data_IF_253037120488
#
_entry.id   IF_253037120488
#
_cell.length_a   1.000
_cell.length_b   1.000
_cell.length_c   1.000
_cell.angle_alpha   90.00
_cell.angle_beta   90.00
_cell.angle_gamma   90.00
#
_symmetry.space_group_name_H-M   'P 1'
#
loop_
_entity.id
_entity.type
_entity.pdbx_description
1 polymer ?
#
# COMPACT_ATOMS: atom_id res chain seq x y z
N UNK A 1 66.61 -75.00 -84.33
CA UNK A 1 66.86 -75.41 -82.50
C UNK A 1 67.01 -74.17 -82.33
N UNK A 2 66.78 -74.19 -81.04
CA UNK A 2 66.49 -73.24 -79.79
C UNK A 2 65.45 -72.08 -79.79
N UNK A 3 64.12 -72.13 -79.20
CA UNK A 3 63.61 -71.38 -78.84
C UNK A 3 63.92 -70.03 -77.94
N UNK A 4 62.95 -69.00 -78.00
CA UNK A 4 63.02 -67.63 -77.65
C UNK A 4 61.95 -67.50 -76.56
N UNK A 5 62.20 -67.47 -75.12
CA UNK A 5 60.98 -67.30 -74.47
C UNK A 5 61.21 -65.37 -74.08
N UNK A 6 59.85 -65.14 -74.48
CA UNK A 6 59.43 -63.58 -74.45
C UNK A 6 58.56 -63.42 -73.05
N UNK A 7 59.22 -62.88 -72.17
CA UNK A 7 58.24 -62.74 -70.80
C UNK A 7 57.40 -61.02 -71.13
N UNK A 8 55.82 -61.32 -71.12
CA UNK A 8 55.38 -60.44 -70.72
C UNK A 8 55.10 -59.79 -69.43
N UNK A 9 56.09 -58.72 -69.31
CA UNK A 9 55.70 -57.58 -67.79
C UNK A 9 54.30 -57.10 -67.43
N UNK A 10 53.65 -57.78 -66.87
CA UNK A 10 51.96 -56.96 -66.25
C UNK A 10 51.92 -55.43 -66.08
N UNK A 11 51.34 -54.59 -66.84
CA UNK A 11 51.18 -53.54 -66.52
C UNK A 11 49.85 -53.69 -65.50
N UNK A 12 50.33 -53.65 -63.79
CA UNK A 12 49.50 -53.95 -62.93
C UNK A 12 50.71 -53.01 -61.94
N UNK A 13 49.83 -51.48 -61.99
CA UNK A 13 50.68 -50.24 -60.79
C UNK A 13 50.37 -48.96 -60.81
N UNK A 14 49.50 -48.11 -61.88
CA UNK A 14 49.40 -46.71 -61.54
C UNK A 14 48.62 -46.87 -61.25
N UNK A 15 47.11 -47.46 -61.45
CA UNK A 15 45.64 -46.89 -61.05
C UNK A 15 45.33 -47.02 -59.64
N UNK A 16 46.44 -48.03 -58.53
CA UNK A 16 45.73 -47.69 -57.40
C UNK A 16 45.96 -46.33 -56.70
N UNK A 17 47.29 -46.01 -56.96
CA UNK A 17 47.75 -44.16 -56.33
C UNK A 17 46.81 -43.02 -56.45
N UNK A 18 46.35 -43.32 -57.73
CA UNK A 18 45.30 -42.16 -58.01
C UNK A 18 43.63 -42.42 -57.42
N UNK A 19 43.26 -43.52 -56.87
CA UNK A 19 42.03 -43.86 -56.24
C UNK A 19 42.82 -43.60 -54.55
N UNK A 20 43.74 -43.88 -54.43
CA UNK A 20 44.09 -44.10 -52.55
C UNK A 20 43.70 -42.36 -52.62
N UNK A 21 44.89 -41.27 -53.21
CA UNK A 21 44.62 -40.17 -53.49
C UNK A 21 43.25 -39.09 -53.71
N UNK A 22 42.66 -39.72 -54.70
CA UNK A 22 41.47 -39.17 -54.57
C UNK A 22 40.20 -39.27 -53.00
N UNK A 23 40.25 -40.26 -52.68
CA UNK A 23 39.96 -41.61 -51.19
C UNK A 23 40.41 -40.29 -50.08
N UNK A 24 41.45 -40.02 -50.21
CA UNK A 24 42.68 -38.84 -49.33
C UNK A 24 42.02 -37.41 -49.26
N UNK A 25 41.65 -36.97 -50.60
CA UNK A 25 41.48 -35.71 -50.76
C UNK A 25 40.11 -35.28 -50.10
N UNK A 26 39.08 -36.49 -50.70
CA UNK A 26 37.56 -36.29 -50.02
C UNK A 26 37.31 -36.71 -48.79
N UNK A 27 38.43 -37.56 -48.23
CA UNK A 27 38.00 -37.94 -46.59
C UNK A 27 38.87 -36.41 -46.13
N UNK A 28 39.98 -35.55 -46.49
CA UNK A 28 40.36 -34.38 -46.21
C UNK A 28 39.28 -33.36 -46.13
N UNK A 29 38.71 -33.02 -47.24
CA UNK A 29 37.42 -31.87 -48.08
C UNK A 29 36.45 -32.57 -46.74
N UNK A 30 35.74 -33.70 -46.45
CA UNK A 30 35.06 -34.15 -45.55
C UNK A 30 35.35 -33.77 -44.28
N UNK A 31 36.31 -33.78 -43.66
CA UNK A 31 36.75 -33.43 -42.41
C UNK A 31 36.99 -31.84 -42.63
N UNK A 32 37.33 -31.09 -43.45
CA UNK A 32 37.17 -29.69 -43.46
C UNK A 32 35.91 -29.15 -43.50
N UNK A 33 34.92 -29.76 -44.12
CA UNK A 33 33.57 -29.00 -44.29
C UNK A 33 32.88 -30.10 -42.64
N UNK A 34 33.31 -30.85 -41.75
CA UNK A 34 32.87 -30.83 -40.66
C UNK A 34 33.84 -30.60 -39.45
N UNK A 35 35.10 -30.41 -39.67
CA UNK A 35 36.19 -29.51 -38.79
C UNK A 35 35.87 -27.97 -39.42
N UNK A 36 35.26 -27.60 -40.20
CA UNK A 36 35.53 -25.74 -40.68
C UNK A 36 34.91 -25.56 -39.45
N UNK A 37 35.57 -24.29 -39.68
CA UNK A 37 35.31 -23.28 -38.22
C UNK A 37 33.73 -23.34 -37.73
N UNK A 38 33.26 -24.02 -36.87
CA UNK A 38 31.64 -23.75 -36.72
C UNK A 38 32.46 -22.41 -35.64
N UNK A 39 32.21 -21.06 -36.67
CA UNK A 39 32.35 -19.79 -35.96
C UNK A 39 30.94 -20.01 -36.02
N UNK A 40 30.70 -20.22 -34.15
CA UNK A 40 29.98 -20.05 -33.46
C UNK A 40 29.56 -18.62 -33.74
N UNK A 41 28.39 -18.19 -34.14
CA UNK A 41 27.73 -17.04 -34.05
C UNK A 41 27.44 -16.96 -32.47
N UNK A 42 28.12 -16.41 -31.82
CA UNK A 42 27.88 -15.92 -30.42
C UNK A 42 27.08 -14.69 -30.91
N UNK A 43 25.31 -15.49 -30.57
CA UNK A 43 24.65 -14.11 -31.28
C UNK A 43 24.95 -13.19 -30.27
N UNK A 44 25.28 -12.62 -30.69
CA UNK A 44 25.60 -10.86 -29.98
C UNK A 44 24.15 -10.96 -28.96
N UNK A 45 24.33 -11.05 -27.41
CA UNK A 45 23.66 -10.93 -26.63
C UNK A 45 23.09 -9.88 -26.22
N UNK A 46 21.89 -9.41 -26.75
CA UNK A 46 21.40 -8.06 -26.77
C UNK A 46 22.00 -7.59 -25.72
N UNK A 47 22.55 -6.57 -25.52
CA UNK A 47 22.81 -5.82 -23.99
C UNK A 47 21.62 -5.78 -23.59
N UNK A 48 21.10 -6.18 -22.17
CA UNK A 48 19.57 -5.97 -21.50
C UNK A 48 20.24 -4.83 -20.19
N UNK A 49 19.04 -4.25 -20.15
CA UNK A 49 19.10 -2.93 -18.98
C UNK A 49 17.79 -3.43 -18.28
N UNK A 50 17.86 -3.53 -16.78
CA UNK A 50 17.01 -3.61 -16.05
C UNK A 50 16.29 -2.34 -15.80
N UNK A 51 15.27 -1.92 -16.18
CA UNK A 51 14.40 -0.60 -15.51
C UNK A 51 13.58 -1.11 -14.27
N UNK A 52 13.74 0.28 -13.68
CA UNK A 52 12.38 0.37 -11.84
C UNK A 52 12.39 1.64 -12.67
N UNK A 53 10.68 1.68 -12.15
CA UNK A 53 10.27 2.75 -11.94
C UNK A 53 9.78 3.33 -10.81
N UNK A 54 10.41 4.27 -9.49
CA UNK A 54 10.80 4.61 -8.41
C UNK A 54 9.48 5.94 -8.24
N UNK A 55 8.51 6.08 -8.29
CA UNK A 55 7.27 7.60 -8.34
C UNK A 55 6.42 6.71 -6.91
N UNK A 56 7.24 7.43 -5.98
CA UNK A 56 6.77 7.53 -4.38
C UNK A 56 7.68 7.55 -3.58
N UNK A 57 7.47 7.82 -2.14
CA UNK A 57 8.04 8.45 -1.33
C UNK A 57 9.20 7.08 -0.75
N UNK A 58 10.41 7.22 -0.37
CA UNK A 58 11.36 5.77 0.26
C UNK A 58 10.52 5.43 1.14
N UNK A 59 10.68 4.31 0.94
CA UNK A 59 10.01 3.42 2.17
C UNK A 59 10.63 1.96 2.32
N UNK A 60 10.57 1.66 2.92
CA UNK A 60 10.94 -0.52 3.62
C UNK A 60 11.09 -0.91 1.79
N UNK A 61 8.96 -0.77 1.84
CA UNK A 61 8.96 -1.48 0.75
C UNK A 61 9.97 -1.33 -0.93
N UNK A 62 10.44 0.12 -0.78
CA UNK A 62 10.53 0.70 -2.36
C UNK A 62 12.06 0.21 -2.17
N UNK A 63 12.65 0.07 -1.18
CA UNK A 63 14.11 -0.93 -0.58
C UNK A 63 14.16 -1.96 -1.34
N UNK A 64 13.02 -3.07 -0.43
CA UNK A 64 12.95 -4.06 -1.60
C UNK A 64 12.68 -4.18 -2.90
N UNK A 65 11.66 -3.08 -3.20
CA UNK A 65 11.72 -3.07 -4.53
C UNK A 65 13.33 -3.03 -5.83
N UNK A 66 14.12 -2.05 -4.85
CA UNK A 66 14.90 -1.61 -5.27
C UNK A 66 16.54 -3.13 -5.51
N UNK A 67 16.46 -3.78 -4.81
CA UNK A 67 16.71 -4.73 -3.84
C UNK A 67 17.12 -5.71 -5.04
N UNK A 68 15.36 -6.14 -5.66
CA UNK A 68 14.91 -7.21 -6.50
C UNK A 68 15.43 -6.87 -8.07
N UNK A 69 15.41 -5.69 -8.24
CA UNK A 69 16.41 -5.16 -9.61
C UNK A 69 17.07 -5.53 -9.57
N UNK A 70 18.05 -4.60 -8.98
CA UNK A 70 19.61 -5.09 -8.46
C UNK A 70 19.88 -6.94 -8.47
N UNK A 71 19.41 -7.86 -7.78
CA UNK A 71 19.74 -8.81 -8.05
C UNK A 71 18.86 -9.39 -9.31
N UNK A 72 18.08 -9.32 -9.76
CA UNK A 72 17.48 -9.30 -11.42
C UNK A 72 18.59 -9.00 -12.02
N UNK A 73 19.03 -8.17 -12.62
CA UNK A 73 20.03 -7.71 -13.34
C UNK A 73 21.63 -8.26 -12.93
N UNK A 74 21.82 -8.80 -11.75
CA UNK A 74 23.01 -9.75 -11.84
C UNK A 74 22.33 -11.31 -12.02
N UNK A 75 21.43 -11.69 -12.11
CA UNK A 75 20.67 -12.56 -12.51
C UNK A 75 20.83 -13.02 -14.26
N UNK A 76 20.44 -12.06 -14.84
CA UNK A 76 20.73 -11.36 -16.16
C UNK A 76 21.64 -11.08 -16.97
N UNK A 77 22.76 -11.21 -15.68
CA UNK A 77 23.82 -10.35 -16.60
C UNK A 77 23.42 -9.02 -17.37
N UNK A 78 22.98 -8.13 -16.68
CA UNK A 78 22.46 -6.85 -17.15
C UNK A 78 23.32 -5.82 -17.43
N UNK A 79 23.68 -5.20 -18.36
CA UNK A 79 24.80 -3.95 -18.49
C UNK A 79 24.28 -2.85 -17.50
N UNK A 80 23.62 -2.87 -17.00
CA UNK A 80 23.26 -1.56 -15.83
C UNK A 80 21.81 -2.02 -15.24
N UNK A 81 21.19 -1.26 -13.86
CA UNK A 81 19.99 -1.08 -14.04
C UNK A 81 19.82 0.34 -13.67
N UNK A 82 18.20 0.41 -14.65
CA UNK A 82 18.37 1.85 -14.79
C UNK A 82 17.00 2.47 -14.05
N UNK A 83 17.42 2.90 -12.83
CA UNK A 83 16.12 3.44 -11.88
C UNK A 83 15.44 4.72 -12.09
N UNK A 84 14.26 5.06 -13.10
CA UNK A 84 13.42 6.25 -12.87
C UNK A 84 12.73 6.69 -11.74
N UNK A 85 13.35 7.89 -11.85
CA UNK A 85 13.03 8.49 -10.11
C UNK A 85 12.32 9.50 -10.60
N UNK A 86 11.22 9.66 -9.07
CA UNK A 86 9.87 10.72 -8.96
C UNK A 86 9.75 10.46 -7.51
N UNK A 87 10.53 11.42 -6.55
CA UNK A 87 10.28 10.85 -5.12
C UNK A 87 10.42 12.26 -4.55
N UNK A 88 9.66 12.52 -3.29
CA UNK A 88 9.50 13.57 -2.38
C UNK A 88 10.38 13.35 -1.50
N UNK A 89 10.79 12.24 -1.19
CA UNK A 89 11.97 12.00 -0.56
C UNK A 89 11.21 11.16 0.96
N UNK A 90 12.01 10.57 1.89
CA UNK A 90 11.41 9.46 2.64
C UNK A 90 11.82 9.30 3.98
N UNK A 91 12.30 8.23 4.32
CA UNK A 91 12.61 7.55 5.73
C UNK A 91 14.64 7.42 5.23
N UNK A 92 15.16 7.93 6.47
CA UNK A 92 16.32 7.73 6.44
C UNK A 92 17.10 6.72 6.39
N UNK A 93 16.09 5.13 7.00
CA UNK A 93 16.64 4.05 7.33
C UNK A 93 16.55 2.91 6.16
N UNK A 94 15.26 3.55 5.27
CA UNK A 94 15.28 3.16 4.02
C UNK A 94 16.43 3.60 2.66
N UNK A 95 16.38 5.02 2.81
CA UNK A 95 17.98 5.55 2.34
C UNK A 95 19.30 5.21 2.36
N UNK A 96 19.36 4.71 3.57
CA UNK A 96 20.92 3.95 4.10
C UNK A 96 20.65 2.66 3.14
N UNK A 97 19.85 1.93 3.18
CA UNK A 97 19.56 0.45 2.92
C UNK A 97 20.18 0.75 1.36
N UNK A 98 18.95 1.18 0.93
CA UNK A 98 19.22 1.22 -0.79
C UNK A 98 20.15 1.70 -1.37
N UNK A 99 21.07 2.79 -0.10
CA UNK A 99 22.51 3.44 -0.90
C UNK A 99 23.35 2.69 -0.06
N UNK A 100 22.98 1.61 0.47
CA UNK A 100 24.23 -0.06 1.00
C UNK A 100 23.85 -0.92 -0.43
N UNK A 101 23.12 -0.74 -1.22
CA UNK A 101 22.41 -1.90 -2.15
C UNK A 101 23.38 -0.99 -3.65
N UNK A 102 23.33 0.38 -3.85
CA UNK A 102 23.22 0.53 -4.82
C UNK A 102 25.06 0.55 -4.45
N UNK A 103 25.55 0.64 -3.50
CA UNK A 103 27.04 0.51 -3.61
C UNK A 103 27.76 -0.79 -3.90
N UNK A 104 27.02 -1.55 -2.88
CA UNK A 104 27.27 -2.94 -3.59
C UNK A 104 26.65 -3.70 -4.62
N UNK A 105 26.02 -3.16 -5.55
CA UNK A 105 25.39 -3.36 -6.54
C UNK A 105 26.38 -4.31 -7.47
N UNK A 106 26.37 -5.36 -8.18
CA UNK A 106 27.10 -6.25 -9.23
C UNK A 106 27.18 -5.50 -10.24
N UNK A 107 26.07 -5.11 -10.75
CA UNK A 107 25.24 -4.04 -12.33
C UNK A 107 26.05 -2.66 -11.64
N UNK A 108 25.80 -1.77 -12.37
CA UNK A 108 26.10 -0.90 -12.93
C UNK A 108 24.87 0.02 -12.57
N UNK A 109 24.60 0.71 -11.57
CA UNK A 109 22.63 1.37 -11.53
C UNK A 109 23.37 3.00 -11.75
N UNK A 110 22.14 3.41 -12.35
CA UNK A 110 22.11 4.27 -13.28
C UNK A 110 20.16 5.23 -12.75
N UNK A 111 20.32 6.32 -11.68
CA UNK A 111 19.50 6.75 -11.27
C UNK A 111 19.27 7.42 -12.55
N UNK A 112 18.14 8.02 -12.94
CA UNK A 112 17.35 8.93 -13.78
C UNK A 112 15.82 10.04 -13.07
N UNK A 113 16.18 11.01 -12.85
CA UNK A 113 15.20 12.03 -12.34
C UNK A 113 14.52 12.21 -13.57
N UNK A 114 13.46 11.64 -14.11
CA UNK A 114 12.23 11.54 -14.92
C UNK A 114 11.05 11.24 -14.40
N UNK A 115 9.47 12.02 -15.29
CA UNK A 115 9.90 12.56 -16.19
C UNK A 115 10.26 13.64 -16.07
N UNK A 116 9.80 15.07 -16.94
CA UNK A 116 10.15 16.25 -16.61
C UNK A 116 8.78 16.51 -15.78
N UNK A 117 8.96 17.82 -14.64
CA UNK A 117 8.46 17.47 -13.25
C UNK A 117 8.77 16.76 -12.34
N UNK A 118 9.53 15.92 -12.25
CA UNK A 118 9.86 14.81 -11.44
C UNK A 118 10.86 15.73 -10.61
N UNK A 119 11.36 15.26 -9.27
CA UNK A 119 12.22 15.25 -8.61
C UNK A 119 12.45 14.28 -7.56
N UNK A 120 13.88 14.30 -7.53
CA UNK A 120 15.03 13.73 -6.25
C UNK A 120 14.79 14.44 -5.00
N UNK A 121 14.26 14.44 -4.22
CA UNK A 121 13.80 15.22 -3.34
C UNK A 121 14.20 14.48 -2.01
N UNK A 122 15.16 15.07 -0.88
CA UNK A 122 15.45 14.19 0.01
C UNK A 122 16.09 13.57 0.18
N UNK A 123 15.64 11.90 0.64
CA UNK A 123 15.98 10.63 0.28
C UNK A 123 16.17 10.51 -1.29
N UNK A 124 15.56 10.67 -2.21
CA UNK A 124 15.92 11.10 -3.55
C UNK A 124 17.08 11.57 -3.82
N UNK A 125 17.76 12.55 -3.64
CA UNK A 125 19.09 13.32 -3.57
C UNK A 125 20.32 12.18 -3.08
N UNK A 126 19.90 11.87 -1.97
CA UNK A 126 20.63 10.72 -1.39
C UNK A 126 20.93 9.33 -2.19
N UNK A 127 20.23 8.91 -2.91
CA UNK A 127 19.59 7.76 -3.63
C UNK A 127 20.62 8.15 -5.36
N UNK A 128 20.24 9.22 -5.73
CA UNK A 128 21.05 9.98 -6.84
C UNK A 128 22.27 9.98 -6.98
N UNK A 129 22.92 10.22 -5.89
CA UNK A 129 24.49 10.74 -5.26
C UNK A 129 25.32 9.36 -5.06
N UNK A 130 24.21 8.27 -4.93
CA UNK A 130 25.37 7.15 -4.45
C UNK A 130 24.66 6.57 -6.12
N UNK A 131 24.61 6.28 -7.21
CA UNK A 131 24.36 6.05 -8.25
C UNK A 131 25.64 6.02 -8.82
N UNK A 132 25.88 5.17 -9.84
CA UNK A 132 27.38 5.10 -10.54
C UNK A 132 27.14 6.01 -11.65
N UNK A 133 25.90 6.20 -12.38
CA UNK A 133 25.90 7.58 -12.72
C UNK A 133 24.37 8.01 -12.43
N UNK A 134 23.57 9.39 -12.33
CA UNK A 134 23.32 10.05 -11.92
C UNK A 134 22.77 10.75 -13.61
N UNK A 135 21.38 11.42 -13.45
CA UNK A 135 20.95 11.76 -14.69
C UNK A 135 19.46 12.20 -14.30
N UNK A 136 19.52 13.40 -15.13
CA UNK A 136 18.14 14.04 -14.96
C UNK A 136 17.87 14.74 -16.17
N UNK A 137 16.18 14.20 -16.81
CA UNK A 137 15.34 14.96 -17.64
C UNK A 137 15.46 16.63 -17.35
N UNK A 138 15.28 17.51 -18.43
CA UNK A 138 15.11 18.67 -18.49
C UNK A 138 13.75 19.25 -17.81
N UNK A 139 13.88 20.05 -17.08
CA UNK A 139 12.61 20.76 -16.52
C UNK A 139 12.60 20.03 -14.98
N UNK A 140 13.32 18.63 -14.60
CA UNK A 140 13.46 18.20 -13.20
C UNK A 140 14.16 19.15 -12.05
N UNK A 141 14.40 18.97 -10.78
CA UNK A 141 14.57 19.42 -9.93
C UNK A 141 15.60 18.27 -8.64
N UNK A 142 16.34 18.47 -7.95
CA UNK A 142 16.86 17.31 -7.08
C UNK A 142 18.00 18.47 -5.49
N UNK A 143 17.81 17.51 -4.48
CA UNK A 143 18.18 18.50 -3.61
C UNK A 143 17.44 18.64 -2.05
N UNK A 144 17.09 19.59 -1.58
CA UNK A 144 16.31 19.87 -0.07
C UNK A 144 16.24 18.66 0.89
N UNK A 145 17.61 18.35 0.74
CA UNK A 145 17.88 16.79 1.44
C UNK A 145 18.08 17.05 3.39
N UNK A 146 17.95 17.88 3.89
CA UNK A 146 17.75 18.26 5.52
C UNK A 146 17.49 17.30 5.78
N UNK A 147 17.94 16.69 7.17
CA UNK A 147 17.07 15.35 7.91
C UNK A 147 15.96 16.60 8.88
N UNK A 148 14.82 15.89 8.49
CA UNK A 148 14.09 16.70 9.66
C UNK A 148 13.31 15.36 10.37
N UNK A 149 13.59 15.69 11.81
CA UNK A 149 12.82 15.13 13.05
C UNK A 149 11.63 15.34 13.68
N UNK A 150 10.50 14.54 13.62
CA UNK A 150 9.91 15.47 13.87
C UNK A 150 9.43 14.51 15.15
N UNK A 151 9.59 13.75 16.13
CA UNK A 151 9.17 13.21 17.50
C UNK A 151 9.99 13.84 18.45
N UNK A 152 9.27 14.66 19.09
CA UNK A 152 9.25 14.88 20.60
C UNK A 152 10.23 16.77 20.29
N UNK A 153 10.70 17.17 21.29
CA UNK A 153 11.56 18.28 21.15
C UNK A 153 12.61 17.79 21.26
N UNK A 154 13.47 17.55 20.19
CA UNK A 154 14.45 17.08 19.99
C UNK A 154 15.42 18.38 20.35
N UNK A 155 16.22 18.03 21.93
CA UNK A 155 17.38 19.15 21.70
C UNK A 155 18.12 19.96 20.47
N UNK A 156 18.73 20.87 21.03
CA UNK A 156 19.86 21.23 19.68
C UNK A 156 21.17 20.08 19.39
N UNK A 157 21.45 19.85 20.39
CA UNK A 157 22.66 18.53 20.06
C UNK A 157 22.37 17.28 19.55
N UNK A 158 21.30 16.92 19.77
CA UNK A 158 20.28 15.73 19.05
C UNK A 158 20.47 16.19 17.70
N UNK A 159 20.13 17.18 17.55
CA UNK A 159 19.41 17.95 15.79
C UNK A 159 21.01 18.03 15.07
N UNK A 160 22.35 18.42 16.19
CA UNK A 160 23.34 19.06 15.34
C UNK A 160 23.88 17.58 15.09
N UNK A 161 23.73 16.06 15.88
CA UNK A 161 24.51 15.03 15.80
C UNK A 161 23.78 14.12 14.28
N UNK A 162 22.50 14.14 14.18
CA UNK A 162 22.10 13.70 13.24
C UNK A 162 22.58 14.35 11.63
N UNK A 163 22.31 15.95 11.49
CA UNK A 163 23.13 16.60 10.70
C UNK A 163 24.58 16.19 10.34
N UNK A 164 25.23 16.02 11.31
CA UNK A 164 26.77 15.46 11.43
C UNK A 164 27.09 14.32 10.66
N UNK A 165 26.08 13.04 11.15
CA UNK A 165 25.89 12.12 11.09
C UNK A 165 25.38 11.68 9.37
N UNK A 166 24.39 12.55 9.06
CA UNK A 166 23.82 12.61 7.46
C UNK A 166 25.00 12.92 6.43
N UNK A 167 25.72 14.15 7.07
CA UNK A 167 26.63 15.06 6.25
C UNK A 167 27.86 13.81 5.92
N UNK A 168 28.28 12.98 7.18
CA UNK A 168 29.17 12.16 7.04
C UNK A 168 28.97 11.04 5.80
N UNK A 169 27.73 10.53 5.94
CA UNK A 169 27.87 9.73 5.55
C UNK A 169 27.10 9.77 3.99
N UNK A 170 26.76 11.16 3.72
CA UNK A 170 26.45 11.31 2.07
C UNK A 170 28.64 11.75 1.50
N UNK A 171 29.21 12.21 3.03
CA UNK A 171 30.84 12.32 2.01
C UNK A 171 31.09 11.13 1.92
N UNK A 172 30.86 9.95 2.59
CA UNK A 172 31.50 8.56 2.76
C UNK A 172 31.31 8.33 1.03
N UNK A 173 30.33 8.34 0.25
CA UNK A 173 30.26 7.90 -0.90
C UNK A 173 30.34 9.15 -2.03
N UNK A 174 29.67 10.23 -2.20
CA UNK A 174 29.81 11.11 -3.11
C UNK A 174 31.24 11.59 -3.96
N UNK A 175 32.51 11.58 -2.64
CA UNK A 175 33.28 11.51 -2.96
C UNK A 175 34.28 10.97 -4.15
N UNK A 176 33.74 9.76 -3.58
CA UNK A 176 34.34 8.00 -4.11
C UNK A 176 34.08 8.42 -5.85
N UNK A 177 32.46 8.81 -5.67
CA UNK A 177 31.91 9.02 -7.09
C UNK A 177 32.20 9.85 -8.20
N UNK A 178 33.38 11.13 -7.55
CA UNK A 178 34.07 12.08 -8.12
C UNK A 178 32.98 13.17 -8.72
N UNK A 179 31.90 13.09 -7.77
CA UNK A 179 31.09 14.09 -7.69
C UNK A 179 31.56 15.76 -6.46
N UNK A 180 30.39 16.58 -6.79
CA UNK A 180 30.94 17.99 -5.94
C UNK A 180 30.40 17.84 -4.60
N UNK A 181 31.19 17.43 -3.99
CA UNK A 181 30.74 17.09 -2.09
C UNK A 181 30.39 18.70 -1.85
N UNK A 182 30.96 19.76 -1.66
CA UNK A 182 30.58 20.86 -0.86
C UNK A 182 28.82 20.98 -1.87
N UNK A 183 28.41 21.35 -2.93
CA UNK A 183 27.61 21.29 -3.59
C UNK A 183 26.55 20.41 -3.09
N UNK A 184 26.94 18.83 -2.90
CA UNK A 184 26.08 18.10 -1.90
C UNK A 184 25.67 18.65 -0.49
N UNK A 185 26.99 18.97 -0.01
CA UNK A 185 26.32 19.12 1.36
C UNK A 185 25.91 20.28 1.39
N UNK A 186 25.60 21.09 0.30
CA UNK A 186 24.89 22.10 0.61
C UNK A 186 23.24 22.07 0.38
N UNK A 187 23.18 21.25 -0.46
CA UNK A 187 21.79 20.75 -0.18
C UNK A 187 21.50 19.85 0.76
N UNK A 188 22.11 19.06 1.98
CA UNK A 188 21.54 18.79 3.31
C UNK A 188 21.52 20.16 4.34
N UNK A 189 22.44 20.89 3.96
CA UNK A 189 23.49 21.65 5.38
C UNK A 189 22.20 22.72 5.26
N UNK A 190 22.10 23.58 4.41
CA UNK A 190 21.01 24.50 3.38
C UNK A 190 19.86 24.04 2.93
N UNK A 191 19.18 22.59 3.14
CA UNK A 191 18.18 22.60 1.69
C UNK A 191 18.18 23.11 1.07
N UNK A 192 18.90 23.05 -0.09
CA UNK A 192 19.45 23.91 -1.72
C UNK A 192 18.46 22.39 -2.63
N UNK A 193 17.97 23.04 -2.94
CA UNK A 193 17.39 22.17 -4.22
C UNK A 193 18.08 22.69 -6.08
N UNK A 194 18.51 22.27 -6.95
CA UNK A 194 18.94 22.32 -7.66
C UNK A 194 18.17 21.90 -9.28
N UNK A 195 18.36 22.87 -10.40
CA UNK A 195 17.70 22.00 -11.48
C UNK A 195 18.36 21.54 -11.95
N UNK A 196 17.80 20.66 -13.15
CA UNK A 196 19.06 20.22 -14.02
C UNK A 196 19.99 20.70 -14.72
N UNK A 197 20.05 22.06 -14.82
CA UNK A 197 21.22 22.61 -15.47
C UNK A 197 22.34 22.98 -14.44
N UNK A 198 21.82 23.57 -12.98
CA UNK A 198 22.65 23.93 -12.19
C UNK A 198 23.20 22.38 -11.73
N UNK A 199 22.70 21.21 -11.13
CA UNK A 199 22.98 19.87 -10.82
C UNK A 199 24.04 19.56 -12.04
N UNK A 200 24.30 19.58 -13.29
CA UNK A 200 25.09 19.58 -14.48
C UNK A 200 26.49 20.14 -14.10
N UNK A 201 25.99 21.58 -14.03
CA UNK A 201 26.89 22.85 -14.26
C UNK A 201 27.80 22.10 -12.58
N UNK A 202 27.44 22.05 -11.38
CA UNK A 202 28.16 21.99 -10.24
C UNK A 202 28.73 20.47 -10.36
N UNK A 203 28.39 19.35 -11.05
CA UNK A 203 28.94 17.93 -11.26
C UNK A 203 27.86 17.48 -10.17
N UNK A 204 27.06 17.71 -10.28
CA UNK A 204 26.19 16.64 -9.06
C UNK A 204 25.61 15.85 -9.75
N UNK A 205 25.65 15.64 -11.26
CA UNK A 205 24.72 14.69 -12.12
C UNK A 205 25.74 14.42 -13.17
N UNK A 206 26.45 13.77 -14.03
CA UNK A 206 26.62 12.99 -15.13
C UNK A 206 25.92 13.61 -16.35
N UNK A 207 24.95 13.72 -16.16
CA UNK A 207 23.83 14.16 -17.84
C UNK A 207 22.73 14.42 -17.73
N UNK A 208 22.23 15.15 -18.56
CA UNK A 208 20.86 16.16 -18.69
C UNK A 208 20.66 15.32 -20.05
N UNK A 209 19.74 14.24 -19.79
CA UNK A 209 18.94 14.12 -21.13
C UNK A 209 17.55 13.62 -21.52
N UNK A 210 16.43 14.26 -22.52
CA UNK A 210 15.73 14.63 -22.36
C UNK A 210 14.22 13.09 -22.40
N UNK A 211 14.42 11.69 -22.56
CA UNK A 211 14.33 10.64 -22.41
C UNK A 211 15.10 9.50 -22.38
N UNK A 212 14.59 8.57 -21.59
CA UNK A 212 15.16 7.04 -21.58
C UNK A 212 16.51 6.86 -22.66
N UNK A 213 15.54 6.51 -23.66
CA UNK A 213 16.97 6.29 -24.87
C UNK A 213 18.05 7.12 -25.18
N UNK A 214 17.62 8.36 -25.32
CA UNK A 214 19.13 9.58 -25.26
C UNK A 214 19.48 9.38 -24.67
N UNK A 215 19.59 9.06 -22.72
CA UNK A 215 19.95 8.78 -22.31
C UNK A 215 21.08 7.18 -22.12
N UNK A 216 20.33 6.32 -22.57
CA UNK A 216 21.48 5.04 -23.11
C UNK A 216 22.35 5.15 -24.08
N UNK A 217 21.88 6.08 -25.05
CA UNK A 217 22.64 6.05 -26.02
C UNK A 217 23.94 7.13 -25.72
N UNK A 218 23.62 8.28 -25.39
CA UNK A 218 24.49 9.08 -24.63
C UNK A 218 25.64 7.88 -23.72
N UNK A 219 25.27 7.07 -22.60
CA UNK A 219 26.39 6.34 -21.73
C UNK A 219 26.46 5.40 -22.99
N UNK A 220 26.65 5.25 -23.86
CA UNK A 220 26.90 3.84 -24.84
C UNK A 220 28.66 4.38 -24.79
N UNK A 221 29.57 3.01 -24.59
CA UNK A 221 30.92 3.09 -24.55
C UNK A 221 31.46 4.17 -23.30
N UNK A 222 30.88 4.81 -22.54
CA UNK A 222 31.34 5.15 -21.44
C UNK A 222 32.04 4.14 -20.22
N UNK A 223 32.57 4.88 -19.82
CA UNK A 223 33.61 3.68 -18.70
C UNK A 223 33.04 4.19 -17.83
N UNK A 224 32.43 3.88 -16.75
CA UNK A 224 31.64 3.86 -15.21
C UNK A 224 32.93 3.26 -14.09
N UNK A 225 32.83 4.21 -13.06
CA UNK A 225 34.10 3.80 -12.10
C UNK A 225 32.98 3.17 -11.55
N UNK A 226 33.21 2.16 -11.06
CA UNK A 226 32.23 0.97 -9.65
C UNK A 226 32.64 1.78 -8.38
N UNK A 227 32.14 1.80 -7.43
CA UNK A 227 32.60 1.99 -6.20
C UNK A 227 33.36 0.98 -5.23
N UNK A 228 33.31 -0.21 -5.80
CA UNK A 228 34.27 -1.41 -5.56
C UNK A 228 35.86 -0.88 -6.39
N UNK A 229 36.01 0.18 -6.95
CA UNK A 229 37.12 0.88 -8.21
C UNK A 229 37.41 0.29 -9.25
N UNK A 230 36.61 -1.09 -9.73
CA UNK A 230 36.60 -1.74 -11.11
C UNK A 230 35.91 -0.46 -12.40
N UNK A 231 36.89 -0.27 -13.01
CA UNK A 231 36.32 0.28 -14.43
C UNK A 231 35.45 -0.62 -15.24
N UNK A 232 34.45 -0.43 -15.41
CA UNK A 232 33.12 -0.74 -16.63
C UNK A 232 32.66 -0.25 -17.17
N UNK A 233 32.80 -0.44 -18.85
CA UNK A 233 32.37 0.24 -19.79
C UNK A 233 30.84 -0.20 -20.39
N UNK A 234 29.84 0.49 -20.15
CA UNK A 234 28.68 0.57 -20.68
C UNK A 234 28.39 0.13 -22.18
N UNK A 235 27.50 -0.69 -22.29
CA UNK A 235 26.97 -1.26 -23.65
C UNK A 235 25.18 -0.68 -23.55
N UNK A 236 24.87 -0.12 -23.75
CA UNK A 236 23.06 0.03 -23.55
C UNK A 236 22.77 1.12 -24.79
N UNK A 237 23.89 1.22 -25.78
CA UNK A 237 22.35 1.21 -27.02
C UNK A 237 22.08 0.08 -27.65
N UNK A 238 20.74 0.31 -27.88
CA UNK A 238 19.89 -0.55 -28.58
C UNK A 238 19.75 -1.51 -27.75
N UNK A 239 19.90 -1.55 -25.88
CA UNK A 239 19.96 -2.74 -25.19
C UNK A 239 18.26 -2.72 -25.54
N UNK A 240 18.17 -3.99 -24.74
CA UNK A 240 16.60 -4.81 -24.27
C UNK A 240 16.57 -4.39 -23.20
N UNK A 241 14.96 -3.48 -23.04
CA UNK A 241 14.51 -3.46 -21.54
C UNK A 241 14.09 -4.46 -21.17
N UNK A 242 14.31 -4.56 -19.84
CA UNK A 242 13.87 -5.63 -19.09
C UNK A 242 12.90 -4.73 -17.66
N UNK A 243 11.84 -4.49 -17.81
CA UNK A 243 11.34 -3.72 -16.85
C UNK A 243 10.84 -4.91 -15.67
N UNK A 244 10.79 -4.72 -14.29
CA UNK A 244 10.25 -5.04 -12.99
C UNK A 244 9.73 -4.71 -12.78
N UNK A 245 8.45 -5.18 -12.62
CA UNK A 245 7.11 -4.47 -12.19
C UNK A 245 7.32 -4.69 -10.65
N UNK A 246 6.48 -4.14 -9.71
CA UNK A 246 6.22 -4.41 -8.29
C UNK A 246 4.87 -5.82 -8.06
N UNK A 247 5.44 -6.82 -7.37
CA UNK A 247 4.65 -7.71 -6.94
C UNK A 247 3.63 -7.24 -6.49
N UNK A 248 2.59 -8.18 -6.62
CA UNK A 248 1.42 -8.03 -6.02
C UNK A 248 1.26 -7.69 -4.41
N UNK A 249 2.57 -8.52 -3.84
CA UNK A 249 3.03 -8.17 -1.88
C UNK A 249 3.40 -6.79 -2.14
N UNK A 250 4.28 -6.25 -2.63
CA UNK A 250 4.80 -4.70 -2.80
C UNK A 250 3.95 -4.08 -3.24
N UNK A 251 3.10 -4.02 -3.69
CA UNK A 251 1.55 -3.75 -4.24
C UNK A 251 0.69 -3.48 -3.47
N UNK A 252 0.36 -4.22 -2.55
CA UNK A 252 -0.28 -4.38 -1.16
C UNK A 252 0.19 -3.70 0.06
N UNK A 253 1.46 -4.10 -0.02
CA UNK A 253 2.43 -3.60 1.04
C UNK A 253 2.05 -1.91 1.01
N UNK A 254 2.61 -1.22 -0.11
CA UNK A 254 2.47 0.04 -0.45
C UNK A 254 1.39 0.99 -0.37
N UNK A 255 0.55 0.05 -0.61
CA UNK A 255 -0.92 0.65 -0.11
C UNK A 255 -1.50 0.73 1.09
N UNK A 256 -0.88 -0.59 2.03
CA UNK A 256 -0.89 -0.58 3.46
C UNK A 256 -0.42 0.36 4.53
N UNK A 257 0.86 0.92 3.77
CA UNK A 257 2.21 2.64 3.86
C UNK A 257 1.33 3.43 4.00
N UNK A 258 -0.05 3.43 2.90
CA UNK A 258 -0.33 4.87 2.89
C UNK A 258 -1.45 5.32 4.66
N UNK A 259 -0.99 6.24 5.06
CA UNK A 259 -1.73 7.06 6.08
C UNK A 259 -3.13 7.12 5.82
N UNK A 260 -3.46 7.49 4.64
CA UNK A 260 -5.25 7.60 4.55
C UNK A 260 -5.68 6.52 4.54
N UNK A 261 -5.39 5.42 4.23
CA UNK A 261 -5.92 4.12 3.99
C UNK A 261 -5.75 3.50 5.10
N UNK A 262 -4.61 3.71 5.73
CA UNK A 262 -4.89 3.16 7.42
C UNK A 262 -5.54 3.27 8.15
N UNK A 263 -6.14 4.69 8.23
CA UNK A 263 -7.38 5.59 8.81
C UNK A 263 -8.83 5.04 8.44
N UNK A 264 -8.85 5.16 6.78
CA UNK A 264 -10.02 4.38 6.57
C UNK A 264 -10.50 3.08 6.72
N UNK A 265 -9.08 2.47 6.85
CA UNK A 265 -9.37 0.87 7.30
C UNK A 265 -9.94 0.85 8.81
N UNK A 266 -8.75 1.51 9.87
CA UNK A 266 -9.18 1.37 11.01
C UNK A 266 -10.33 2.04 11.39
N UNK A 267 -11.08 2.70 10.75
CA UNK A 267 -12.25 3.26 11.39
C UNK A 267 -13.15 3.03 10.85
N UNK A 268 -13.38 2.46 9.58
CA UNK A 268 -14.26 1.03 8.82
C UNK A 268 -14.49 0.25 9.80
N UNK A 269 -13.33 -0.51 10.31
CA UNK A 269 -13.30 -1.76 11.68
C UNK A 269 -14.21 -1.46 12.27
N UNK A 270 -13.40 -0.37 13.13
CA UNK A 270 -13.89 0.18 14.32
C UNK A 270 -16.24 0.47 14.18
N UNK A 271 -16.23 0.60 12.98
CA UNK A 271 -17.77 1.39 12.90
C UNK A 271 -18.20 -0.58 12.79
N UNK A 272 -17.75 -1.63 12.00
CA UNK A 272 -18.29 -2.55 11.59
C UNK A 272 -18.53 -3.88 13.06
N UNK A 273 -17.42 -3.35 13.91
CA UNK A 273 -17.80 -4.18 15.40
C UNK A 273 -18.60 -2.80 15.78
N UNK A 274 -18.56 -1.84 16.13
CA UNK A 274 -19.69 -1.24 16.82
C UNK A 274 -21.19 -1.41 16.08
N UNK A 275 -21.72 -1.97 14.72
CA UNK A 275 -22.71 -2.01 14.24
C UNK A 275 -23.14 -3.37 14.91
N UNK A 276 -22.27 -4.49 14.86
CA UNK A 276 -22.19 -5.79 15.37
C UNK A 276 -22.79 -5.61 16.92
N UNK A 277 -22.36 -4.69 17.37
CA UNK A 277 -22.64 -4.66 18.81
C UNK A 277 -24.44 -4.38 19.29
N UNK A 278 -24.50 -3.49 18.27
CA UNK A 278 -25.95 -2.71 18.04
C UNK A 278 -26.86 -3.30 17.67
N UNK A 279 -26.47 -4.58 16.62
CA UNK A 279 -27.46 -5.52 15.81
C UNK A 279 -27.03 -7.17 16.07
N UNK A 280 -27.04 -7.36 17.34
CA UNK A 280 -26.57 -9.03 17.77
C UNK A 280 -27.13 -10.28 16.87
N UNK A 281 -26.48 -11.01 16.06
CA UNK A 281 -26.42 -12.04 15.63
C UNK A 281 -26.33 -11.89 14.16
N UNK A 282 -25.99 -10.63 13.28
CA UNK A 282 -25.38 -10.83 12.24
C UNK A 282 -24.13 -11.03 11.82
N UNK A 283 -23.09 -11.46 12.87
CA UNK A 283 -22.27 -12.33 12.78
C UNK A 283 -21.45 -11.66 11.64
N UNK A 284 -21.94 -11.42 10.69
CA UNK A 284 -20.81 -11.07 9.29
C UNK A 284 -20.03 -9.55 9.67
N UNK A 285 -20.54 -8.43 9.94
CA UNK A 285 -20.26 -6.79 10.38
C UNK A 285 -19.06 -6.72 11.23
N UNK A 286 -18.96 -7.89 12.70
CA UNK A 286 -18.13 -7.68 13.68
C UNK A 286 -17.23 -8.53 12.76
N UNK A 287 -16.89 -10.25 12.40
CA UNK A 287 -15.86 -10.53 11.72
C UNK A 287 -15.35 -9.74 10.64
N UNK A 288 -15.99 -9.44 9.75
CA UNK A 288 -15.01 -8.20 8.83
C UNK A 288 -14.43 -7.10 9.57
N UNK A 289 -15.04 -6.74 10.54
CA UNK A 289 -15.07 -5.28 11.19
C UNK A 289 -13.11 -6.02 11.69
N UNK A 290 -13.51 -7.04 12.79
CA UNK A 290 -12.39 -7.37 13.30
C UNK A 290 -10.86 -7.62 12.58
N UNK A 291 -11.47 -8.40 10.93
CA UNK A 291 -10.42 -8.55 9.78
C UNK A 291 -9.68 -7.10 9.30
N UNK A 292 -10.80 -5.94 9.31
CA UNK A 292 -10.44 -4.70 8.98
C UNK A 292 -9.39 -4.22 10.43
N UNK A 293 -9.69 -4.26 11.25
CA UNK A 293 -8.91 -3.54 12.38
C UNK A 293 -7.66 -4.02 12.86
N UNK A 294 -7.24 -5.75 12.42
CA UNK A 294 -6.51 -6.38 12.46
C UNK A 294 -5.64 -5.84 11.55
N UNK A 295 -5.80 -5.62 9.95
CA UNK A 295 -5.51 -5.06 8.92
C UNK A 295 -4.69 -3.34 9.39
N UNK A 296 -5.40 -2.94 10.14
CA UNK A 296 -5.36 -1.24 10.30
C UNK A 296 -3.93 -1.34 11.13
N UNK A 297 -4.07 -2.31 12.12
CA UNK A 297 -3.31 -2.12 13.40
C UNK A 297 -2.11 -2.47 12.83
N UNK A 298 -1.54 -3.44 11.49
CA UNK A 298 -0.39 -4.22 10.82
C UNK A 298 -0.13 -2.90 9.87
N UNK A 299 -1.05 -2.17 9.39
CA UNK A 299 -0.76 -1.21 8.64
C UNK A 299 -0.01 -0.27 9.49
N UNK A 300 -0.53 0.38 10.42
CA UNK A 300 0.00 1.65 11.69
C UNK A 300 1.17 0.60 12.06
N UNK A 301 1.63 -0.52 12.36
CA UNK A 301 3.09 -0.65 13.06
C UNK A 301 3.92 -0.66 11.52
N UNK A 302 3.57 -0.15 10.55
CA UNK A 302 4.85 0.03 9.38
C UNK A 302 5.09 1.36 9.50
N UNK A 303 3.98 2.39 9.94
CA UNK A 303 4.32 4.02 9.96
C UNK A 303 4.76 4.39 11.36
N UNK A 304 5.37 5.82 11.36
CA UNK A 304 6.02 6.64 12.85
C UNK A 304 4.33 7.20 13.07
N UNK A 305 3.88 5.96 14.14
CA UNK A 305 2.47 6.59 14.71
C UNK A 305 2.97 7.67 16.17
N UNK A 306 2.12 8.55 16.30
CA UNK A 306 1.78 9.27 17.46
C UNK A 306 1.09 8.74 18.58
N UNK A 307 1.45 7.74 20.00
CA UNK A 307 0.76 6.96 20.75
C UNK A 307 -0.58 8.03 21.65
N UNK A 308 -0.29 9.06 21.68
CA UNK A 308 -0.92 10.13 21.62
C UNK A 308 -2.22 10.53 21.41
N UNK A 309 -2.01 10.62 19.64
CA UNK A 309 -3.13 10.75 18.80
C UNK A 309 -3.83 9.38 18.58
N UNK A 310 -3.17 8.01 19.27
CA UNK A 310 -4.24 6.69 18.86
C UNK A 310 -5.22 7.11 20.28
N UNK A 311 -4.33 7.43 21.24
CA UNK A 311 -5.04 7.46 22.73
C UNK A 311 -6.68 8.75 22.23
N UNK A 312 -6.20 9.92 21.95
CA UNK A 312 -6.88 10.82 21.65
C UNK A 312 -8.16 10.25 20.66
N UNK A 313 -7.96 9.58 19.64
CA UNK A 313 -8.79 8.40 18.67
C UNK A 313 -9.93 7.47 19.79
N UNK A 314 -8.87 6.65 20.67
CA UNK A 314 -9.80 5.99 21.27
C UNK A 314 -10.92 7.02 22.55
N UNK A 315 -10.33 7.57 23.01
CA UNK A 315 -11.11 8.81 23.67
C UNK A 315 -12.05 9.16 22.65
N UNK A 316 -12.21 9.76 21.88
CA UNK A 316 -13.14 10.23 20.83
C UNK A 316 -14.35 8.95 20.25
N UNK A 317 -13.69 7.84 20.38
CA UNK A 317 -14.42 6.58 20.06
C UNK A 317 -15.22 6.46 21.75
N UNK A 318 -14.78 6.39 22.66
CA UNK A 318 -15.17 6.53 24.20
C UNK A 318 -16.45 7.68 24.05
N UNK A 319 -16.13 8.60 23.89
CA UNK A 319 -16.96 9.78 24.15
C UNK A 319 -18.39 9.27 23.11
N UNK A 320 -18.11 9.01 22.07
CA UNK A 320 -18.89 8.98 21.05
C UNK A 320 -19.91 7.71 21.53
N UNK A 321 -19.29 6.28 21.82
CA UNK A 321 -20.40 5.75 22.34
C UNK A 321 -20.62 5.82 23.99
N UNK A 322 -20.41 6.36 24.96
CA UNK A 322 -21.33 7.45 25.96
C UNK A 322 -22.52 8.08 25.66
N UNK A 323 -22.63 8.80 24.42
CA UNK A 323 -23.70 9.75 24.20
C UNK A 323 -24.93 8.81 23.47
N UNK A 324 -24.62 7.71 23.46
CA UNK A 324 -25.56 6.09 23.19
C UNK A 324 -25.80 6.33 24.87
N UNK A 325 -25.46 6.11 25.89
CA UNK A 325 -25.54 6.32 27.24
C UNK A 325 -26.88 7.16 28.38
N UNK A 326 -25.31 7.75 27.72
CA UNK A 326 -26.10 9.20 28.75
C UNK A 326 -26.01 10.42 27.41
N UNK A 327 -27.58 10.37 26.49
CA UNK A 327 -27.92 11.35 25.60
C UNK A 327 -27.72 12.96 26.38
N UNK A 328 -26.65 13.52 25.83
CA UNK A 328 -25.90 14.64 26.27
C UNK A 328 -26.38 15.97 25.43
N UNK A 329 -27.60 15.46 24.35
CA UNK A 329 -27.90 16.13 23.02
C UNK A 329 -26.82 16.62 22.20
N UNK A 330 -25.92 15.95 22.26
CA UNK A 330 -25.05 15.47 20.68
C UNK A 330 -23.88 16.08 21.23
N UNK A 331 -23.56 16.86 22.32
CA UNK A 331 -22.58 17.11 23.55
C UNK A 331 -21.33 16.42 23.27
N UNK A 332 -21.51 15.41 23.64
CA UNK A 332 -20.45 14.39 23.45
C UNK A 332 -20.04 13.32 22.30
N UNK A 333 -21.07 13.53 21.39
CA UNK A 333 -20.95 13.19 19.87
C UNK A 333 -20.12 14.57 19.13
N UNK A 334 -20.26 15.29 19.69
CA UNK A 334 -19.70 16.53 18.95
C UNK A 334 -17.88 16.62 19.55
N UNK A 335 -17.83 16.59 20.64
CA UNK A 335 -16.53 16.63 21.26
C UNK A 335 -15.60 15.64 20.90
N UNK A 336 -16.70 14.38 20.22
CA UNK A 336 -15.91 13.11 20.00
C UNK A 336 -15.50 13.04 18.60
N UNK A 337 -16.03 13.47 17.77
CA UNK A 337 -16.05 13.95 16.32
C UNK A 337 -14.90 15.08 16.65
N UNK A 338 -14.38 15.89 16.90
CA UNK A 338 -13.68 17.06 17.21
C UNK A 338 -11.90 16.07 17.74
N UNK A 339 -12.61 15.34 18.49
CA UNK A 339 -11.11 14.67 19.08
C UNK A 339 -10.67 13.52 17.87
N UNK A 340 -11.74 13.27 17.35
CA UNK A 340 -11.29 11.89 16.05
C UNK A 340 -10.48 12.81 14.85
N UNK A 341 -11.32 14.35 14.53
CA UNK A 341 -10.51 14.45 13.61
C UNK A 341 -9.04 14.86 13.71
N UNK A 342 -8.98 15.41 15.11
CA UNK A 342 -7.55 15.90 15.38
C UNK A 342 -6.29 14.80 16.06
N UNK A 343 -6.86 13.62 16.47
CA UNK A 343 -6.47 12.45 16.75
C UNK A 343 -5.73 12.11 15.70
N UNK A 344 -6.64 11.69 14.34
CA UNK A 344 -6.54 11.42 12.80
C UNK A 344 -5.45 12.05 11.94
N UNK A 345 -5.74 13.70 12.34
CA UNK A 345 -4.86 14.41 11.59
C UNK A 345 -3.19 14.39 11.79
N UNK A 346 -2.81 13.82 13.63
CA UNK A 346 -1.36 14.04 14.29
C UNK A 346 -1.22 12.54 14.01
N UNK A 347 -2.43 11.68 13.83
CA UNK A 347 -1.69 10.32 13.78
C UNK A 347 -0.10 9.77 13.39
N UNK A 348 -0.04 10.43 12.11
CA UNK A 348 0.90 9.95 11.24
C UNK A 348 2.19 11.32 11.57
N UNK A 349 3.41 10.51 12.14
CA UNK A 349 4.62 11.65 12.70
C UNK A 349 5.48 11.34 11.33
N UNK A 350 4.96 11.77 9.54
CA UNK A 350 5.90 11.75 8.91
C UNK A 350 6.60 12.34 8.18
N UNK A 351 7.99 12.58 8.13
CA UNK A 351 8.95 13.34 7.77
C UNK A 351 8.45 14.89 6.89
N UNK A 352 7.63 13.95 5.53
CA UNK A 352 6.95 15.03 4.24
C UNK A 352 5.20 15.17 4.47
N UNK A 353 5.21 15.57 3.67
CA UNK A 353 3.65 15.74 4.08
C UNK A 353 2.77 14.81 3.19
N UNK A 354 3.52 14.22 2.33
CA UNK A 354 3.01 12.81 1.51
C UNK A 354 3.15 11.97 2.64
N UNK A 355 3.52 11.62 3.47
CA UNK A 355 3.79 10.48 4.80
C UNK A 355 2.55 10.84 5.42
N UNK A 356 1.64 11.68 5.77
CA UNK A 356 0.81 12.58 6.87
C UNK A 356 -0.90 12.22 6.16
N UNK A 357 -1.27 11.95 7.49
CA UNK A 357 -2.57 12.09 7.11
C UNK A 357 -3.41 13.43 6.35
N UNK A 358 -3.93 13.09 5.31
CA UNK A 358 -4.15 14.61 4.84
C UNK A 358 -5.74 15.12 5.63
N UNK A 359 -5.58 16.94 5.93
CA UNK A 359 -6.72 17.12 6.03
C UNK A 359 -7.85 16.91 5.99
N UNK A 360 -8.16 16.65 4.50
CA UNK A 360 -9.28 16.70 3.89
C UNK A 360 -9.68 15.32 4.35
N UNK A 361 -8.85 14.08 4.34
CA UNK A 361 -9.22 12.82 4.48
C UNK A 361 -9.82 12.67 6.69
N UNK A 362 -8.90 13.12 7.10
CA UNK A 362 -9.26 13.64 8.58
C UNK A 362 -10.64 14.46 8.75
N UNK A 363 -11.14 15.30 8.07
CA UNK A 363 -12.25 15.95 8.16
C UNK A 363 -13.59 14.73 7.33
N UNK A 364 -13.40 14.45 6.30
CA UNK A 364 -14.64 13.26 5.78
C UNK A 364 -14.29 12.18 6.70
N UNK A 365 -13.67 11.48 6.58
CA UNK A 365 -14.06 9.99 8.04
C UNK A 365 -14.58 10.25 9.42
N UNK A 366 -13.85 11.95 10.20
CA UNK A 366 -14.45 12.41 11.18
C UNK A 366 -15.61 12.10 11.22
N UNK A 367 -16.03 13.03 10.48
CA UNK A 367 -17.26 14.03 9.92
C UNK A 367 -18.64 12.48 9.58
N UNK A 368 -18.19 11.75 8.52
CA UNK A 368 -18.85 10.61 8.03
C UNK A 368 -18.77 9.40 9.23
N UNK A 369 -17.83 9.43 9.85
CA UNK A 369 -17.88 8.86 11.31
C UNK A 369 -19.05 9.46 12.60
N UNK A 370 -18.57 10.41 12.82
CA UNK A 370 -19.56 11.35 13.47
C UNK A 370 -21.10 10.97 13.35
N UNK A 371 -21.11 11.32 11.92
CA UNK A 371 -22.60 11.11 11.68
C UNK A 371 -23.26 9.43 11.58
N UNK A 372 -22.70 9.20 10.88
CA UNK A 372 -23.01 7.54 11.09
C UNK A 372 -23.14 7.07 12.54
N UNK A 373 -22.47 7.22 13.73
CA UNK A 373 -22.56 6.80 15.03
C UNK A 373 -23.58 7.36 15.31
N UNK A 374 -23.60 9.12 15.63
CA UNK A 374 -25.35 9.76 15.70
C UNK A 374 -26.33 9.13 15.71
N UNK A 375 -26.14 9.12 14.17
CA UNK A 375 -27.57 8.18 13.85
C UNK A 375 -28.12 6.73 14.01
N UNK A 376 -26.88 6.04 14.34
CA UNK A 376 -27.14 4.68 14.53
C UNK A 376 -27.44 4.71 16.28
N UNK A 377 -27.03 5.23 17.50
CA UNK A 377 -27.54 5.62 18.17
C UNK A 377 -28.83 6.09 18.27
N UNK A 378 -29.07 6.88 18.04
CA UNK A 378 -31.05 7.30 17.59
C UNK A 378 -31.75 6.66 17.63
N UNK A 379 -31.12 5.49 16.27
CA UNK A 379 -32.40 3.66 16.25
C UNK A 379 -31.80 3.64 17.30
N UNK A 380 -30.89 2.61 17.70
CA UNK A 380 -30.76 2.09 18.66
C UNK A 380 -31.76 2.83 20.40
N UNK A 381 -31.66 3.70 20.14
CA UNK A 381 -32.25 4.55 21.38
C UNK A 381 -34.08 4.62 20.87
N UNK A 382 -34.42 4.78 20.05
CA UNK A 382 -36.26 4.78 19.23
C UNK A 382 -36.74 3.17 19.94
N UNK A 383 -35.61 2.24 19.11
CA UNK A 383 -35.69 0.36 19.39
C UNK A 383 -36.18 0.34 20.64
N UNK A 384 -35.18 0.97 22.03
CA UNK A 384 -35.31 0.58 23.18
C UNK A 384 -36.53 1.53 23.83
N UNK A 385 -37.30 2.31 23.10
CA UNK A 385 -38.45 3.11 24.11
C UNK A 385 -39.80 2.77 23.41
N UNK A 386 -39.50 2.03 22.23
CA UNK A 386 -40.43 0.93 22.06
C UNK A 386 -40.17 -0.19 22.69
N UNK A 387 -40.87 -0.32 23.89
CA UNK A 387 -41.31 -1.29 24.25
C UNK A 387 -42.61 -2.42 23.97
N UNK A 388 -42.18 -3.25 23.43
CA UNK A 388 -42.58 -4.11 23.26
C UNK A 388 -43.25 -4.97 24.24
N UNK A 389 -44.57 -4.57 24.64
CA UNK A 389 -45.05 -4.91 25.61
C UNK A 389 -45.77 -6.34 25.42
N UNK A 390 -44.86 -7.45 25.73
CA UNK A 390 -45.46 -8.88 25.67
C UNK A 390 -45.64 -9.38 26.90
N UNK A 391 -46.82 -10.56 27.02
CA UNK A 391 -47.04 -10.73 28.29
C UNK A 391 -48.83 -10.27 28.56
N UNK A 392 -49.04 -10.64 29.61
CA UNK A 392 -50.70 -10.40 30.44
C UNK A 392 -50.51 -8.59 30.23
N UNK A 393 -49.25 -7.80 30.78
CA UNK A 393 -49.54 -6.09 30.74
C UNK A 393 -50.19 -5.65 29.34
N UNK A 394 -49.76 -6.29 28.29
CA UNK A 394 -49.88 -5.83 26.94
C UNK A 394 -51.48 -5.67 26.72
N UNK A 395 -51.84 -6.35 27.49
CA UNK A 395 -53.95 -6.42 27.43
C UNK A 395 -54.66 -5.44 27.64
N UNK A 396 -53.76 -4.67 28.91
CA UNK A 396 -54.18 -3.40 29.23
C UNK A 396 -54.45 -2.50 28.67
N UNK A 397 -55.66 -2.24 29.00
CA UNK A 397 -55.88 -0.73 27.42
C UNK A 397 -56.95 -1.23 26.46
N UNK A 398 -56.39 -2.69 26.42
CA UNK A 398 -56.49 -3.30 25.19
C UNK A 398 -58.05 -3.35 24.62
N UNK A 399 -58.94 -3.30 23.71
CA UNK A 399 -60.22 -3.45 23.38
C UNK A 399 -60.77 -4.40 22.80
N UNK A 400 -61.58 -4.80 23.41
CA UNK A 400 -61.98 -6.85 22.85
C UNK A 400 -63.99 -6.85 22.88
N UNK A 401 -64.17 -7.71 22.47
CA UNK A 401 -65.76 -8.28 22.53
C UNK A 401 -66.17 -9.19 23.24
N UNK A 402 -67.24 -9.21 24.42
CA UNK A 402 -67.95 -9.93 25.19
C UNK A 402 -68.90 -11.27 24.14
N UNK A 403 -68.14 -12.44 24.43
CA UNK A 403 -68.69 -13.20 23.34
C UNK A 403 -69.83 -14.47 24.37
N UNK A 404 -69.93 -13.73 25.77
CA UNK A 404 -70.65 -14.27 26.65
C UNK A 404 -71.23 -13.38 27.76
N UNK A 405 -72.28 -13.18 28.04
CA UNK A 405 -72.53 -12.30 28.95
C UNK A 405 -71.97 -13.11 30.26
N UNK A 406 -71.54 -11.17 30.57
CA UNK A 406 -69.96 -11.23 31.50
C UNK A 406 -71.30 -11.00 33.02
N UNK A 407 -71.07 -11.61 33.98
CA UNK A 407 -72.22 -11.97 35.22
C UNK A 407 -71.87 -12.64 36.51
N UNK A 408 -70.63 -12.02 36.97
CA UNK A 408 -69.44 -10.55 36.76
C UNK A 408 -68.48 -11.69 35.71
N UNK A 409 -68.11 -12.88 35.54
CA UNK A 409 -67.64 -13.67 34.50
C UNK A 409 -68.15 -14.16 33.60
N UNK A 410 -67.36 -14.19 32.57
CA UNK A 410 -67.60 -14.59 30.73
C UNK A 410 -66.45 -14.75 30.28
N UNK A 411 -66.53 -14.85 28.49
CA UNK A 411 -65.43 -14.92 27.81
C UNK A 411 -65.44 -13.69 26.93
N UNK A 412 -64.30 -12.91 26.94
CA UNK A 412 -64.09 -12.03 25.80
C UNK A 412 -62.83 -12.11 24.71
N UNK A 413 -63.13 -11.94 23.54
CA UNK A 413 -62.64 -11.78 22.26
C UNK A 413 -61.47 -10.67 22.36
N UNK A 414 -60.01 -10.97 22.68
CA UNK A 414 -59.50 -9.72 22.78
C UNK A 414 -57.89 -9.98 21.75
N UNK A 415 -57.78 -9.10 20.83
CA UNK A 415 -56.54 -9.55 19.63
C UNK A 415 -56.57 -10.93 19.12
N UNK A 416 -58.06 -11.30 18.81
CA UNK A 416 -57.66 -13.09 18.72
C UNK A 416 -58.28 -13.74 19.16
N UNK A 417 -57.49 -13.82 20.96
CA UNK A 417 -57.63 -14.46 21.59
C UNK A 417 -58.91 -14.76 22.52
N UNK A 418 -59.42 -15.78 23.37
CA UNK A 418 -60.51 -16.25 23.94
C UNK A 418 -59.91 -16.36 25.76
N UNK A 419 -60.17 -14.74 26.08
CA UNK A 419 -59.70 -14.37 27.85
C UNK A 419 -60.83 -14.87 28.93
N UNK A 420 -60.97 -15.50 29.65
CA UNK A 420 -61.54 -15.07 30.61
C UNK A 420 -61.63 -13.33 31.44
N UNK A 421 -62.72 -13.11 31.70
CA UNK A 421 -62.85 -11.49 31.82
C UNK A 421 -64.05 -12.02 33.06
N UNK A 422 -63.74 -10.79 33.83
CA UNK A 422 -64.97 -10.15 34.93
C UNK A 422 -65.35 -8.92 34.77
N UNK A 423 -66.31 -8.66 34.77
CA UNK A 423 -66.65 -7.19 34.81
C UNK A 423 -66.68 -6.54 36.24
N UNK A 424 -65.86 -5.44 36.00
CA UNK A 424 -65.30 -4.75 37.27
C UNK A 424 -66.66 -3.64 37.62
N UNK A 425 -67.84 -4.09 37.41
CA UNK A 425 -69.26 -3.19 37.89
C UNK A 425 -70.88 -3.75 37.39
N UNK A 426 -71.31 -3.49 36.01
CA UNK A 426 -72.44 -3.79 36.07
C UNK A 426 -72.47 -5.05 35.19
N UNK A 427 -73.60 -5.95 34.82
CA UNK A 427 -72.99 -7.34 33.89
C UNK A 427 -73.57 -6.44 32.64
N UNK A 428 -72.11 -7.17 31.89
CA UNK A 428 -72.30 -6.84 30.40
C UNK A 428 -72.79 -7.88 29.20
N UNK A 429 -73.07 -7.39 28.54
CA UNK A 429 -74.02 -8.62 27.80
C UNK A 429 -73.14 -9.31 26.64
N UNK A 430 -73.68 -9.97 25.73
CA UNK A 430 -72.67 -10.59 24.60
C UNK A 430 -72.74 -9.74 23.76
N UNK A 431 -71.57 -9.56 22.80
CA UNK A 431 -71.33 -8.59 21.60
C UNK A 431 -71.14 -7.13 21.69
N UNK A 432 -71.36 -6.44 23.49
CA UNK A 432 -70.30 -5.37 24.22
C UNK A 432 -69.30 -5.35 23.99
N UNK A 433 -68.85 -3.65 23.45
CA UNK A 433 -67.29 -3.61 23.59
C UNK A 433 -67.27 -3.28 25.15
N UNK A 434 -65.84 -3.95 25.38
CA UNK A 434 -65.30 -3.71 26.92
C UNK A 434 -63.41 -3.61 26.87
N UNK A 435 -63.46 -3.26 27.24
CA UNK A 435 -61.65 -2.18 27.56
C UNK A 435 -61.23 -2.96 28.78
N UNK A 436 -60.00 -3.60 28.76
CA UNK A 436 -59.41 -4.49 29.51
C UNK A 436 -58.75 -3.17 30.60
N UNK A 437 -59.06 -3.19 31.89
CA UNK A 437 -58.61 -2.34 33.17
C UNK A 437 -57.53 -2.97 33.98
N UNK A 438 -57.49 -4.19 33.99
CA UNK A 438 -56.37 -4.85 34.61
C UNK A 438 -56.19 -6.18 34.30
N UNK A 439 -55.00 -6.69 34.56
CA UNK A 439 -55.04 -8.51 34.21
C UNK A 439 -54.88 -9.02 35.32
N UNK A 440 -55.08 -10.49 36.12
CA UNK A 440 -55.37 -10.67 37.24
C UNK A 440 -55.05 -12.78 37.26
N UNK A 441 -53.87 -12.67 37.10
CA UNK A 441 -53.08 -13.90 36.67
C UNK A 441 -53.67 -14.47 35.16
N UNK A 442 -54.70 -14.83 35.07
CA UNK A 442 -55.35 -15.54 33.17
C UNK A 442 -56.51 -15.17 33.29
N UNK A 443 -57.32 -14.01 34.52
CA UNK A 443 -58.34 -13.33 34.14
C UNK A 443 -58.37 -11.95 33.55
N UNK A 444 -59.01 -11.56 33.18
CA UNK A 444 -58.85 -9.84 32.62
C UNK A 444 -60.04 -9.32 33.51
N UNK A 445 -59.88 -8.35 33.94
CA UNK A 445 -60.27 -7.25 34.70
C UNK A 445 -61.21 -6.32 33.39
N UNK A 446 -62.32 -6.30 33.37
CA UNK A 446 -63.19 -5.45 31.62
C UNK A 446 -64.34 -4.49 32.47
N UNK A 447 -64.26 -3.27 31.75
CA UNK A 447 -65.71 -2.45 31.92
C UNK A 447 -66.27 -1.97 30.39
N UNK A 448 -67.08 -1.48 30.52
CA UNK A 448 -67.98 -1.29 29.03
C UNK A 448 -67.35 -0.47 28.78
N UNK A 449 -66.95 -0.26 27.48
CA UNK A 449 -66.84 1.11 26.44
C UNK A 449 -68.07 1.84 26.47
N UNK A 450 -67.95 2.92 27.04
CA UNK A 450 -69.52 3.49 26.81
C UNK A 450 -69.59 4.16 25.29
N UNK A 451 -70.75 3.64 24.48
CA UNK A 451 -70.90 3.63 23.27
C UNK A 451 -71.00 5.41 22.83
N UNK A 452 -70.41 5.91 22.46
CA UNK A 452 -70.13 7.02 21.66
C UNK A 452 -71.49 7.23 20.95
N UNK A 453 -72.36 8.22 21.37
CA UNK A 453 -73.73 8.68 20.59
C UNK A 453 -73.15 9.95 19.46
N UNK A 454 -73.14 9.22 18.56
CA UNK A 454 -72.59 10.43 17.32
C UNK A 454 -73.50 11.79 17.71
N UNK A 455 -72.93 12.91 17.36
CA UNK A 455 -73.37 13.90 17.73
C UNK A 455 -74.33 14.33 16.38
#
# INVERSE_FOLDING_TARGET
MRTAFSVRRSAFGEGHHHGILFLLVLVLLFLFCVLGPCTARVAAQNAQVVVLHLDDTIQPISADYLKRGIDRAADIHAQAVLVELNTPGGLLDSTRTMVGDILNSPSPVIFYVSPAGSRAGSAGFFLMEAADVAAMAPGTNAGAAHPVVEVGKIDDTMKQKILNDTLAFLRSYVSKRGRNVDAAQDAVENSKSYTDQEAQNLHLIDVVAPNERTLLDTLDGRTVKRFSGVDQVLRTRGANLVAVEPTLREQIMDRLMDPNLAVLILLAGVLLIYMEFNTPGTIIPGALGTLLLLLALFSLNLLPVRYTSLALIVGAIVLMVLEAKFPSHGILASAGTVALILGTLTLVAGPIPEMRVQLATAIATGLAFGLITTFLVRIAWRARQNKVMIGPDALVGAVGVAQEQLAPRGQILVHGELWLAESSGDPIAPGETVKVRAVDGLKLLVEPVPERVPA
#
